data_IF_062052982179
#
_entry.id   IF_062052982179
#
_cell.length_a   1.000
_cell.length_b   1.000
_cell.length_c   1.000
_cell.angle_alpha   90.00
_cell.angle_beta   90.00
_cell.angle_gamma   90.00
#
_symmetry.space_group_name_H-M   'P 1'
#
loop_
_entity.id
_entity.type
_entity.pdbx_description
1 polymer ?
#
# COMPACT_ATOMS: atom_id res chain seq x y z
N UNK A 1 -20.97 37.39 -1.02
CA UNK A 1 -21.50 36.14 -1.93
C UNK A 1 -20.05 35.46 -1.69
N UNK A 2 -18.77 36.51 -2.52
CA UNK A 2 -17.98 36.14 -2.79
C UNK A 2 -17.04 34.97 -1.60
N UNK A 3 -17.58 35.51 -0.39
CA UNK A 3 -16.84 34.50 0.78
C UNK A 3 -17.37 33.02 0.90
N UNK A 4 -16.02 32.05 0.60
CA UNK A 4 -16.59 30.81 1.24
C UNK A 4 -16.32 30.27 -0.88
N UNK A 5 -16.07 31.05 -1.55
CA UNK A 5 -16.07 30.76 -3.27
C UNK A 5 -14.95 29.63 -3.54
N UNK A 6 -13.86 30.51 -2.94
CA UNK A 6 -12.59 29.58 -3.00
C UNK A 6 -12.62 28.47 -1.88
N UNK A 7 -12.86 28.14 -1.26
CA UNK A 7 -12.95 27.30 -0.33
C UNK A 7 -13.90 25.93 -0.95
N UNK A 8 -15.21 26.57 -1.76
CA UNK A 8 -16.26 25.36 -1.94
C UNK A 8 -15.76 25.14 -3.15
N UNK A 9 -14.67 25.97 -4.27
CA UNK A 9 -14.04 25.23 -5.81
C UNK A 9 -13.04 24.48 -5.29
N UNK A 10 -12.30 25.05 -4.27
CA UNK A 10 -11.43 23.72 -3.47
C UNK A 10 -11.57 22.35 -3.27
N UNK A 11 -12.96 22.29 -2.48
CA UNK A 11 -13.49 21.73 -1.95
C UNK A 11 -13.86 20.38 -2.98
N UNK A 12 -14.36 21.16 -3.86
CA UNK A 12 -15.28 20.66 -4.96
C UNK A 12 -14.12 19.95 -5.85
N UNK A 13 -13.08 20.36 -6.28
CA UNK A 13 -11.36 19.88 -6.40
C UNK A 13 -11.47 18.79 -5.92
N UNK A 14 -10.88 19.05 -4.82
CA UNK A 14 -9.92 18.00 -3.72
C UNK A 14 -10.89 16.68 -4.24
N UNK A 15 -12.43 16.99 -4.19
CA UNK A 15 -13.70 15.57 -4.49
C UNK A 15 -13.41 14.76 -5.46
N UNK A 16 -13.07 15.33 -6.43
CA UNK A 16 -13.09 15.15 -8.10
C UNK A 16 -11.96 14.32 -8.02
N UNK A 17 -10.56 14.89 -7.70
CA UNK A 17 -9.15 14.34 -7.49
C UNK A 17 -9.13 13.07 -6.67
N UNK A 18 -10.36 12.75 -6.11
CA UNK A 18 -10.24 11.91 -4.74
C UNK A 18 -9.68 10.46 -5.41
N UNK A 19 -9.13 9.95 -4.73
CA UNK A 19 -8.86 8.36 -5.38
C UNK A 19 -10.52 7.37 -4.73
N UNK A 20 -10.96 6.97 -5.25
CA UNK A 20 -12.04 5.73 -4.80
C UNK A 20 -11.87 4.55 -4.72
N UNK A 21 -10.80 4.12 -5.30
CA UNK A 21 -10.49 2.80 -5.56
C UNK A 21 -10.15 2.44 -4.14
N UNK A 22 -10.14 0.83 -3.86
CA UNK A 22 -9.57 1.02 -2.34
C UNK A 22 -8.44 0.64 -2.02
N UNK A 23 -8.07 0.84 -0.67
CA UNK A 23 -6.36 0.67 -1.09
C UNK A 23 -5.96 0.55 0.51
N UNK A 24 -4.90 0.21 0.61
CA UNK A 24 -4.49 -0.09 2.25
C UNK A 24 -2.89 0.57 1.94
N UNK A 25 -2.46 1.16 3.09
CA UNK A 25 -1.08 1.92 3.27
C UNK A 25 -0.65 1.61 4.36
N UNK A 26 0.91 0.33 4.79
CA UNK A 26 1.46 0.58 5.86
C UNK A 26 2.65 1.09 5.91
N UNK A 27 3.09 2.13 6.52
CA UNK A 27 3.97 3.08 7.13
C UNK A 27 5.17 2.78 8.47
N UNK A 28 6.24 3.03 8.11
CA UNK A 28 7.31 2.43 9.16
C UNK A 28 7.00 0.95 9.37
N UNK A 29 7.40 0.23 8.35
CA UNK A 29 7.63 -0.97 8.23
C UNK A 29 8.92 -1.36 7.94
N UNK A 30 9.60 -1.96 8.81
CA UNK A 30 10.90 -2.65 9.36
C UNK A 30 11.23 -3.42 7.91
N UNK A 31 11.36 -3.56 6.80
CA UNK A 31 11.56 -4.17 5.47
C UNK A 31 12.62 -3.11 4.98
N UNK A 32 13.26 -4.07 3.90
CA UNK A 32 14.24 -3.43 2.88
C UNK A 32 13.21 -2.81 1.80
N UNK A 33 13.31 -1.78 1.20
CA UNK A 33 12.65 -1.29 0.04
C UNK A 33 12.73 -1.83 -0.95
N UNK A 34 14.25 -2.57 -1.24
CA UNK A 34 14.87 -3.06 -2.22
C UNK A 34 13.62 -4.83 -2.22
N UNK A 35 13.78 -5.36 -1.07
CA UNK A 35 13.10 -6.38 -0.62
C UNK A 35 11.55 -6.53 -0.88
N UNK A 36 10.98 -5.62 -0.71
CA UNK A 36 9.54 -5.37 -0.38
C UNK A 36 9.32 -5.37 -1.93
N UNK A 37 10.05 -4.32 -3.14
CA UNK A 37 10.02 -4.12 -4.32
C UNK A 37 10.24 -5.46 -5.38
N UNK A 38 10.94 -6.56 -4.98
CA UNK A 38 10.59 -7.51 -5.62
C UNK A 38 9.47 -8.80 -5.15
N UNK A 39 8.81 -8.45 -4.22
CA UNK A 39 7.43 -9.45 -4.04
C UNK A 39 6.62 -8.45 -4.73
N UNK A 40 6.87 -7.36 -4.66
CA UNK A 40 5.37 -6.86 -5.05
C UNK A 40 5.44 -6.63 -6.81
N UNK A 41 6.62 -6.29 -7.64
CA UNK A 41 6.74 -6.89 -8.44
C UNK A 41 6.46 -8.17 -9.60
N UNK A 42 6.33 -8.87 -8.38
CA UNK A 42 5.57 -10.55 -8.83
C UNK A 42 3.78 -10.28 -8.90
N UNK A 43 3.43 -9.76 -7.20
CA UNK A 43 1.80 -9.45 -7.43
C UNK A 43 0.91 -8.53 -8.12
N UNK A 44 2.01 -7.62 -9.59
CA UNK A 44 1.39 -6.23 -9.75
C UNK A 44 0.36 -6.88 -11.31
N UNK A 45 -1.07 -6.45 -11.32
CA UNK A 45 -1.47 -7.04 -12.11
C UNK A 45 -2.48 -8.08 -11.99
N UNK A 46 -1.95 -8.87 -10.63
CA UNK A 46 -2.49 -9.75 -10.53
C UNK A 46 -4.04 -10.26 -10.01
N UNK A 47 -4.99 -11.05 -10.10
CA UNK A 47 -5.90 -11.22 -8.97
C UNK A 47 -5.83 -11.42 -7.38
N UNK A 48 -6.27 -11.04 -7.09
CA UNK A 48 -5.86 -11.13 -5.32
C UNK A 48 -6.02 -12.50 -5.17
N UNK A 49 -6.91 -13.30 -5.48
CA UNK A 49 -6.61 -14.41 -5.04
C UNK A 49 -5.05 -15.53 -5.59
N UNK A 50 -4.55 -15.04 -6.58
CA UNK A 50 -3.27 -15.65 -7.29
C UNK A 50 -2.00 -14.75 -6.04
N UNK A 51 -2.87 -13.33 -6.28
CA UNK A 51 -1.34 -12.93 -5.42
C UNK A 51 -1.48 -13.42 -4.08
N UNK A 52 -2.56 -13.61 -3.36
CA UNK A 52 -2.70 -14.01 -2.01
C UNK A 52 -2.28 -15.37 -1.99
N UNK A 53 -2.14 -16.64 -3.58
CA UNK A 53 -1.04 -17.50 -3.13
C UNK A 53 0.23 -17.72 -3.10
N UNK A 54 0.47 -16.41 -3.77
CA UNK A 54 2.21 -16.47 -4.37
C UNK A 54 2.43 -16.20 -2.96
N UNK A 55 2.03 -15.01 -2.15
CA UNK A 55 2.36 -14.26 -0.91
C UNK A 55 3.02 -15.24 0.13
N UNK A 56 1.49 -16.43 0.07
CA UNK A 56 1.25 -17.79 0.91
C UNK A 56 2.70 -18.57 0.43
N UNK A 57 3.04 -18.76 -0.45
CA UNK A 57 4.03 -19.96 -0.87
C UNK A 57 5.82 -18.82 -1.01
N UNK A 58 5.59 -17.80 -0.69
CA UNK A 58 7.00 -17.01 -1.07
C UNK A 58 7.65 -17.01 0.20
N UNK A 59 8.45 -17.52 0.28
CA UNK A 59 9.73 -17.59 1.47
C UNK A 59 10.10 -16.34 2.54
N UNK A 60 9.97 -14.97 1.46
CA UNK A 60 10.59 -14.18 1.97
C UNK A 60 10.02 -13.27 2.70
N UNK A 61 10.44 -12.92 3.79
CA UNK A 61 9.86 -11.98 5.37
C UNK A 61 8.83 -10.94 4.48
N UNK A 62 9.14 -10.38 3.49
CA UNK A 62 8.68 -9.07 3.24
C UNK A 62 6.76 -9.73 2.55
N UNK A 63 6.83 -11.03 2.22
CA UNK A 63 5.34 -11.55 1.88
C UNK A 63 4.54 -11.68 2.68
N UNK A 64 5.02 -11.90 4.27
CA UNK A 64 4.10 -11.59 5.02
C UNK A 64 3.50 -10.75 5.45
N UNK A 65 4.48 -9.24 5.78
CA UNK A 65 3.95 -8.46 5.42
C UNK A 65 2.87 -8.27 4.63
N UNK A 66 3.64 -8.21 3.57
CA UNK A 66 2.89 -7.49 2.25
C UNK A 66 1.41 -8.37 1.90
N UNK A 67 1.11 -9.50 2.48
CA UNK A 67 -0.09 -10.40 3.14
C UNK A 67 -1.12 -9.80 3.50
N UNK A 68 -0.55 -9.23 4.84
CA UNK A 68 -1.63 -8.43 5.69
C UNK A 68 -2.06 -7.33 5.11
N UNK A 69 -0.96 -6.49 4.28
CA UNK A 69 -1.48 -5.14 3.67
C UNK A 69 -2.69 -5.57 2.72
N UNK A 70 -2.57 -6.31 2.11
CA UNK A 70 -3.29 -6.83 0.82
C UNK A 70 -5.00 -7.64 1.41
N UNK A 71 -4.45 -8.11 2.62
CA UNK A 71 -6.42 -8.74 2.99
C UNK A 71 -6.93 -7.32 3.74
N UNK A 72 -6.29 -6.49 4.07
CA UNK A 72 -6.95 -5.25 4.72
C UNK A 72 -6.76 -4.30 3.83
N UNK A 73 -6.12 -4.18 2.28
CA UNK A 73 -7.12 -3.67 1.24
C UNK A 73 -8.25 -4.28 0.65
N UNK A 74 -8.82 -5.53 0.48
CA UNK A 74 -9.53 -6.47 0.27
C UNK A 74 -11.01 -6.07 1.13
N UNK A 75 -10.59 -5.87 2.39
CA UNK A 75 -11.65 -5.60 3.85
C UNK A 75 -12.15 -4.64 3.22
N UNK A 76 -11.42 -3.64 3.03
CA UNK A 76 -11.62 -2.00 2.67
C UNK A 76 -12.94 -2.03 1.19
N UNK A 77 -12.38 -2.95 0.54
CA UNK A 77 -12.96 -3.22 -0.56
C UNK A 77 -14.23 -3.60 -0.43
N UNK A 78 -14.43 -4.56 -0.05
CA UNK A 78 -15.49 -5.01 1.10
C UNK A 78 -16.77 -4.21 1.46
N UNK A 79 -15.80 -4.18 2.74
CA UNK A 79 -16.70 -3.49 4.03
C UNK A 79 -17.06 -2.07 3.05
N UNK A 80 -16.39 -1.05 2.45
CA UNK A 80 -16.62 0.14 2.55
C UNK A 80 -16.80 0.30 1.15
N UNK A 81 -16.62 -0.38 0.29
CA UNK A 81 -17.26 -0.39 -1.24
C UNK A 81 -17.57 -0.96 -1.87
N UNK A 82 -18.19 -1.80 -0.97
CA UNK A 82 -19.16 -3.09 -1.55
C UNK A 82 -19.09 -4.10 -2.96
N UNK A 83 -17.66 -4.32 -2.77
CA UNK A 83 -17.04 -4.37 -3.53
C UNK A 83 -17.00 -6.39 -3.99
N UNK A 84 -16.86 -7.09 -4.80
CA UNK A 84 -16.52 -8.55 -4.56
C UNK A 84 -15.07 -8.74 -4.66
N UNK A 85 -14.99 -9.81 -4.03
CA UNK A 85 -13.49 -9.90 -3.78
C UNK A 85 -12.90 -10.75 -4.68
N UNK A 86 -13.76 -11.67 -5.65
CA UNK A 86 -13.43 -12.45 -6.94
C UNK A 86 -13.17 -11.48 -7.62
N UNK A 87 -13.48 -10.53 -7.89
CA UNK A 87 -13.61 -9.30 -9.20
C UNK A 87 -12.44 -8.66 -9.14
N UNK A 88 -11.74 -8.49 -7.87
CA UNK A 88 -10.53 -7.43 -7.58
C UNK A 88 -9.26 -8.14 -7.87
N UNK A 89 -8.41 -7.05 -8.52
CA UNK A 89 -7.07 -7.32 -9.06
C UNK A 89 -6.00 -6.20 -8.52
N UNK A 90 -4.72 -5.98 -8.45
CA UNK A 90 -4.09 -5.51 -7.74
C UNK A 90 -3.47 -4.87 -9.06
N UNK A 91 -4.09 -3.23 -8.99
CA UNK A 91 -3.79 -2.40 -10.26
C UNK A 91 -2.99 -1.53 -9.93
N UNK A 92 -2.34 -1.44 -8.53
CA UNK A 92 -1.00 -0.51 -8.82
C UNK A 92 -0.81 -1.03 -7.27
N UNK A 93 0.70 -1.29 -7.26
CA UNK A 93 1.65 -1.58 -5.59
C UNK A 93 2.78 -0.85 -5.86
N UNK A 94 3.47 -0.42 -5.22
CA UNK A 94 4.58 -0.27 -4.82
C UNK A 94 4.80 0.60 -3.25
N UNK A 95 6.20 0.57 -3.51
CA UNK A 95 7.01 0.65 -1.57
C UNK A 95 7.83 1.42 -2.25
N UNK A 96 8.12 2.85 -0.96
CA UNK A 96 8.80 3.79 -1.06
C UNK A 96 9.65 3.87 0.35
N UNK A 97 10.70 4.60 -0.12
CA UNK A 97 11.97 4.57 1.20
C UNK A 97 11.37 5.46 2.07
N UNK A 98 11.29 4.92 3.46
CA UNK A 98 10.80 5.86 4.50
C UNK A 98 11.91 6.40 5.60
N UNK A 99 11.56 6.73 6.44
CA UNK A 99 12.78 7.42 7.47
C UNK A 99 13.84 6.46 7.79
N UNK A 100 15.10 6.59 8.00
CA UNK A 100 15.88 6.10 8.02
C UNK A 100 16.53 6.34 9.46
N UNK A 101 16.90 5.41 10.19
CA UNK A 101 17.25 5.90 11.90
C UNK A 101 18.28 5.21 11.59
N UNK A 102 19.21 5.86 11.96
CA UNK A 102 21.21 6.04 11.79
C UNK A 102 21.14 5.11 13.34
N UNK A 103 21.77 4.40 13.01
CA UNK A 103 22.45 4.40 14.38
C UNK A 103 24.19 3.79 14.52
N UNK A 104 25.04 4.11 15.34
CA UNK A 104 26.60 4.28 15.49
C UNK A 104 26.61 2.75 16.44
N UNK A 105 27.88 2.47 15.32
CA UNK A 105 28.52 1.20 16.05
C UNK A 105 30.05 1.56 16.00
N UNK A 106 30.21 2.07 17.43
CA UNK A 106 31.73 2.61 17.21
C UNK A 106 32.79 1.11 17.36
N UNK A 107 33.84 1.52 16.70
CA UNK A 107 34.96 0.91 16.42
C UNK A 107 36.72 1.39 16.56
N UNK A 108 37.14 0.12 16.78
CA UNK A 108 38.50 1.09 16.82
C UNK A 108 38.59 2.32 17.89
N UNK A 109 39.25 3.49 17.20
CA UNK A 109 39.12 4.39 18.65
C UNK A 109 37.79 5.58 18.68
N UNK A 110 36.64 4.78 18.15
CA UNK A 110 35.23 5.61 18.33
C UNK A 110 34.72 5.50 16.73
#
# INVERSE_FOLDING_TARGET
MAKGHRSQIKRARNESNRETRPSAKLSYARISVQKACYVLDVIRGKDVQTALGILTYNPRYASSVIKKLLESAIANAENNNGMNADNLYVAACYADKGPTMKRIQPRAQG
#
